data_IF_557804125821
#
_entry.id   IF_557804125821
#
_cell.length_a   1.000
_cell.length_b   1.000
_cell.length_c   1.000
_cell.angle_alpha   90.00
_cell.angle_beta   90.00
_cell.angle_gamma   90.00
#
_symmetry.space_group_name_H-M   'P 1'
#
loop_
_entity.id
_entity.type
_entity.pdbx_description
1 polymer ?
#
# COMPACT_ATOMS: atom_id res chain seq x y z
N UNK A 1 12.13 -5.40 16.56
CA UNK A 1 10.89 -5.05 17.25
C UNK A 1 9.36 -5.47 16.41
N UNK A 2 9.03 -6.84 17.26
CA UNK A 2 7.72 -7.47 16.86
C UNK A 2 6.66 -6.57 17.42
N UNK A 3 5.76 -7.37 16.14
CA UNK A 3 4.35 -6.73 16.30
C UNK A 3 3.67 -6.68 17.79
N UNK A 4 3.51 -5.07 18.03
CA UNK A 4 2.82 -4.53 19.47
C UNK A 4 0.97 -5.41 19.18
N UNK A 5 0.41 -6.08 19.75
CA UNK A 5 -1.04 -6.83 19.77
C UNK A 5 -1.49 -4.69 20.54
N UNK A 6 -2.35 -4.32 19.23
CA UNK A 6 -2.69 -3.10 19.18
C UNK A 6 -2.14 -1.55 19.42
N UNK A 7 -1.19 -1.79 18.68
CA UNK A 7 -0.61 -0.65 17.59
C UNK A 7 -1.02 -0.30 16.47
N UNK A 8 -2.23 0.57 16.68
CA UNK A 8 -2.83 0.94 15.68
C UNK A 8 -1.94 1.25 14.77
N UNK A 9 -2.75 0.46 12.82
CA UNK A 9 -2.95 0.38 11.68
C UNK A 9 -2.31 1.66 11.54
N UNK A 10 -1.06 2.03 11.54
CA UNK A 10 -0.97 3.32 10.84
C UNK A 10 -0.77 3.83 9.11
N UNK A 11 -2.07 4.06 8.98
CA UNK A 11 -2.29 4.06 7.95
C UNK A 11 -1.46 5.09 7.14
N UNK A 12 -0.74 5.05 6.02
CA UNK A 12 0.12 5.98 4.93
C UNK A 12 -0.68 6.11 3.96
N UNK A 13 -0.82 7.96 3.87
CA UNK A 13 -1.23 8.24 3.00
C UNK A 13 -0.75 8.74 2.25
N UNK A 14 -0.61 8.53 0.68
CA UNK A 14 0.07 9.68 -0.39
C UNK A 14 -0.87 10.22 -1.06
N UNK A 15 -0.50 11.41 -1.59
CA UNK A 15 -1.46 12.14 -2.38
C UNK A 15 -0.53 12.08 -3.56
N UNK A 16 -1.05 12.20 -5.12
CA UNK A 16 -0.06 12.10 -6.03
C UNK A 16 -0.40 13.32 -6.75
N UNK A 17 0.38 13.97 -7.91
CA UNK A 17 0.25 15.10 -8.46
C UNK A 17 -0.30 14.14 -9.66
N UNK A 18 -0.71 15.60 -10.37
CA UNK A 18 -1.07 14.96 -12.03
C UNK A 18 0.17 14.47 -12.70
N UNK A 19 0.35 13.27 -13.66
CA UNK A 19 1.23 13.03 -14.13
C UNK A 19 2.09 12.25 -13.39
N UNK A 20 1.91 12.23 -11.87
CA UNK A 20 2.49 11.18 -11.22
C UNK A 20 1.90 9.59 -11.24
N UNK A 21 2.94 8.74 -10.70
CA UNK A 21 2.60 7.28 -10.56
C UNK A 21 2.94 6.89 -9.35
N UNK A 22 2.58 5.61 -8.78
CA UNK A 22 3.10 5.02 -7.81
C UNK A 22 2.53 3.26 -7.93
N UNK A 23 4.09 3.04 -7.52
CA UNK A 23 3.82 1.16 -7.64
C UNK A 23 4.58 0.77 -6.47
N UNK A 24 3.27 0.07 -6.03
CA UNK A 24 3.67 -0.83 -4.48
C UNK A 24 2.97 -2.24 -4.73
N UNK A 25 3.12 -3.38 -3.64
CA UNK A 25 2.56 -4.62 -3.82
C UNK A 25 1.55 -4.37 -3.48
N UNK A 26 0.22 -5.49 -4.52
CA UNK A 26 -1.12 -5.67 -4.31
C UNK A 26 -1.67 -6.15 -3.12
N UNK A 27 -0.57 -7.49 -2.04
CA UNK A 27 -0.68 -8.45 -1.42
C UNK A 27 0.20 -8.79 -0.30
N UNK A 28 1.70 -8.42 -0.21
CA UNK A 28 2.33 -8.69 0.96
C UNK A 28 3.32 -7.59 0.37
N UNK A 29 4.16 -7.08 1.31
CA UNK A 29 5.61 -6.22 0.98
C UNK A 29 6.40 -6.74 2.17
N UNK A 30 8.19 -6.84 1.95
CA UNK A 30 8.83 -7.41 2.83
C UNK A 30 9.02 -6.75 3.47
N UNK A 31 9.54 -7.17 5.26
CA UNK A 31 9.41 -6.08 6.03
C UNK A 31 11.13 -6.79 6.66
N UNK A 32 11.63 -5.91 6.93
CA UNK A 32 13.04 -6.59 7.58
C UNK A 32 12.82 -6.90 9.43
N UNK A 33 13.15 -7.97 9.58
CA UNK A 33 12.87 -8.32 11.11
C UNK A 33 14.06 -8.52 11.82
N UNK A 34 14.10 -9.27 12.36
CA UNK A 34 15.55 -9.98 13.54
C UNK A 34 16.40 -10.81 12.71
N UNK A 35 15.21 -11.89 12.01
CA UNK A 35 15.78 -12.89 11.45
C UNK A 35 15.81 -12.89 9.75
N UNK A 36 15.40 -11.96 9.48
CA UNK A 36 15.72 -11.81 8.04
C UNK A 36 14.54 -11.30 7.70
N UNK A 37 14.14 -10.78 5.87
CA UNK A 37 13.03 -10.48 5.52
C UNK A 37 11.34 -11.51 5.60
N UNK A 38 10.55 -11.00 6.27
CA UNK A 38 8.99 -11.53 6.05
C UNK A 38 8.20 -10.88 5.18
N UNK A 39 7.13 -11.40 4.85
CA UNK A 39 5.77 -10.79 4.36
C UNK A 39 5.19 -10.63 5.45
N UNK A 40 4.66 -9.47 4.90
CA UNK A 40 3.64 -8.92 5.87
C UNK A 40 2.43 -7.90 5.10
N UNK A 41 0.94 -8.27 5.27
CA UNK A 41 -0.08 -8.27 4.87
C UNK A 41 0.20 -6.51 4.35
N UNK A 42 -0.51 -6.33 2.65
CA UNK A 42 -0.61 -4.83 2.98
C UNK A 42 -2.08 -4.93 2.32
N UNK A 43 -2.99 -3.67 3.32
CA UNK A 43 -4.31 -2.98 2.71
C UNK A 43 -4.06 -1.82 2.31
N UNK A 44 -4.76 -1.66 0.94
CA UNK A 44 -4.54 -0.19 0.16
C UNK A 44 -6.29 0.52 -0.16
N UNK A 45 -6.43 0.81 -0.07
CA UNK A 45 -7.64 1.80 -0.89
C UNK A 45 -7.28 3.27 -1.38
N UNK A 46 -8.52 3.72 -1.61
CA UNK A 46 -8.74 4.79 -1.99
C UNK A 46 -9.22 5.62 -0.99
N UNK A 47 -8.89 7.03 -0.87
CA UNK A 47 -9.64 8.18 0.41
C UNK A 47 -10.49 8.17 -0.55
N UNK A 48 -12.18 8.81 0.24
CA UNK A 48 -13.39 9.34 -0.09
C UNK A 48 -12.78 10.64 -0.82
N UNK A 49 -13.80 11.01 -1.90
CA UNK A 49 -13.49 12.19 -2.62
C UNK A 49 -14.48 13.07 -2.04
N UNK A 50 -13.93 14.20 -1.40
CA UNK A 50 -14.47 14.90 -0.58
C UNK A 50 -15.13 16.59 -1.73
N UNK A 51 -14.99 16.39 -3.07
CA UNK A 51 -14.73 17.33 -3.63
C UNK A 51 -14.14 17.54 -5.17
N UNK A 52 -14.68 17.94 -5.78
CA UNK A 52 -14.36 17.66 -7.14
C UNK A 52 -14.54 16.03 -7.58
N UNK A 53 -13.28 16.07 -8.91
CA UNK A 53 -12.89 14.62 -9.71
C UNK A 53 -11.50 14.45 -9.35
N UNK A 54 -12.02 12.76 -9.33
CA UNK A 54 -10.50 12.03 -9.28
C UNK A 54 -10.08 11.40 -10.78
N UNK A 55 -9.18 11.47 -11.23
CA UNK A 55 -9.48 10.32 -12.51
C UNK A 55 -7.98 9.52 -12.08
N UNK A 56 -7.91 8.16 -12.30
CA UNK A 56 -6.82 7.35 -12.22
C UNK A 56 -6.32 5.97 -13.27
N UNK A 57 -5.49 5.95 -13.62
CA UNK A 57 -5.25 4.50 -14.18
C UNK A 57 -4.64 3.81 -13.12
N UNK A 58 -5.06 2.37 -13.23
CA UNK A 58 -4.51 1.33 -13.01
C UNK A 58 -4.17 0.20 -13.73
N UNK A 59 -2.84 -0.49 -13.05
CA UNK A 59 -2.08 -1.60 -13.91
C UNK A 59 -1.42 -2.98 -12.96
N UNK A 60 -2.30 -3.26 -13.28
CA UNK A 60 -2.34 -4.75 -11.96
C UNK A 60 -1.20 -5.62 -12.47
N UNK A 61 -0.38 -6.35 -12.14
CA UNK A 61 0.32 -7.61 -12.86
C UNK A 61 0.22 -8.52 -11.88
N UNK A 62 -0.23 -9.54 -12.72
CA UNK A 62 -0.93 -10.97 -12.12
C UNK A 62 0.54 -11.94 -12.78
N UNK A 63 0.91 -12.83 -11.78
CA UNK A 63 1.38 -14.11 -12.13
C UNK A 63 0.99 -15.07 -12.50
N UNK A 64 -0.25 -15.16 -13.50
CA UNK A 64 -0.81 -16.34 -13.84
C UNK A 64 0.12 -17.16 -15.13
N UNK A 65 0.33 -18.39 -13.98
CA UNK A 65 0.91 -19.39 -14.50
C UNK A 65 -0.88 -20.02 -15.78
#
# INVERSE_FOLDING_TARGET
MEQIPRAQSRGHVITLEQGSALIFTTNYRPVLGKKGYYKNTVRHGISTVTSGERYGLGIIFHDSK
#
